data_IF_526617665558
#
_entry.id   IF_526617665558
#
_cell.length_a   1.000
_cell.length_b   1.000
_cell.length_c   1.000
_cell.angle_alpha   90.00
_cell.angle_beta   90.00
_cell.angle_gamma   90.00
#
_symmetry.space_group_name_H-M   'P 1'
#
loop_
_entity.id
_entity.type
_entity.pdbx_description
1 polymer ?
#
# COMPACT_ATOMS: atom_id res chain seq x y z
N UNK A 1 -16.58 -5.50 -10.99
CA UNK A 1 -15.73 -5.48 -12.41
C UNK A 1 -14.37 -5.03 -12.52
N UNK A 2 -13.82 -4.87 -11.38
CA UNK A 2 -12.21 -4.56 -11.53
C UNK A 2 -11.38 -5.78 -10.39
N UNK A 3 -11.40 -6.36 -10.43
CA UNK A 3 -11.16 -7.33 -9.98
C UNK A 3 -10.58 -8.95 -10.82
N UNK A 4 -11.74 -9.18 -11.46
CA UNK A 4 -11.91 -10.24 -12.78
C UNK A 4 -10.68 -9.70 -13.57
N UNK A 5 -10.46 -8.25 -13.72
CA UNK A 5 -9.51 -8.23 -15.23
C UNK A 5 -8.17 -7.91 -14.60
N UNK A 6 -7.87 -7.53 -13.39
CA UNK A 6 -6.64 -7.56 -12.77
C UNK A 6 -5.75 -9.04 -12.74
N UNK A 7 -6.49 -9.97 -12.49
CA UNK A 7 -6.89 -11.72 -12.46
C UNK A 7 -6.06 -11.83 -13.65
N UNK A 8 -6.95 -11.98 -14.77
CA UNK A 8 -6.37 -11.73 -16.04
C UNK A 8 -5.73 -11.98 -16.24
N UNK A 9 -4.93 -10.26 -16.42
CA UNK A 9 -4.13 -9.73 -16.92
C UNK A 9 -2.86 -10.16 -16.35
N UNK A 10 -2.63 -10.32 -14.95
CA UNK A 10 -1.37 -11.30 -14.13
C UNK A 10 -1.43 -12.33 -14.79
N UNK A 11 -2.39 -13.47 -15.06
CA UNK A 11 -2.67 -14.51 -15.78
C UNK A 11 -1.66 -14.83 -17.39
N UNK A 12 -1.65 -13.28 -17.65
CA UNK A 12 -1.62 -13.17 -19.18
C UNK A 12 -0.01 -12.82 -19.40
N UNK A 13 0.46 -11.56 -18.89
CA UNK A 13 1.91 -11.28 -18.38
C UNK A 13 2.54 -12.61 -17.60
N UNK A 14 2.27 -13.83 -17.14
CA UNK A 14 3.37 -14.77 -16.73
C UNK A 14 3.51 -15.73 -17.87
N UNK A 15 2.16 -15.92 -18.56
CA UNK A 15 2.07 -16.59 -19.65
C UNK A 15 3.05 -16.48 -21.15
N UNK A 16 3.49 -14.91 -20.98
CA UNK A 16 4.42 -14.56 -22.16
C UNK A 16 5.41 -14.59 -21.96
N UNK A 17 5.99 -14.79 -20.30
CA UNK A 17 7.26 -14.72 -19.63
C UNK A 17 8.08 -16.31 -20.14
N UNK A 18 6.74 -17.44 -19.63
CA UNK A 18 7.18 -18.54 -19.67
C UNK A 18 7.43 -19.20 -21.06
N UNK A 19 7.07 -18.92 -22.13
CA UNK A 19 6.60 -19.11 -23.73
C UNK A 19 8.03 -18.55 -23.83
N UNK A 20 8.94 -17.67 -23.42
CA UNK A 20 9.79 -16.86 -23.79
C UNK A 20 11.49 -17.93 -23.82
N UNK A 21 10.86 -18.56 -22.99
CA UNK A 21 11.86 -19.81 -22.39
C UNK A 21 12.19 -21.16 -23.15
N UNK A 22 11.12 -21.34 -23.46
CA UNK A 22 11.03 -22.46 -24.03
C UNK A 22 11.39 -22.25 -25.50
N UNK A 23 12.13 -21.32 -26.52
CA UNK A 23 12.70 -21.42 -28.07
C UNK A 23 14.22 -21.83 -27.54
N UNK A 24 15.27 -21.91 -26.75
CA UNK A 24 15.87 -22.31 -26.50
C UNK A 24 16.72 -23.38 -26.28
N UNK A 25 16.04 -24.78 -27.20
CA UNK A 25 16.38 -26.44 -27.04
C UNK A 25 16.99 -26.19 -28.63
N UNK A 26 18.20 -25.64 -28.72
CA UNK A 26 18.47 -25.90 -30.41
C UNK A 26 19.53 -27.23 -30.32
N UNK A 27 19.54 -28.56 -31.38
CA UNK A 27 20.13 -29.69 -31.13
C UNK A 27 21.62 -29.36 -31.70
N UNK A 28 22.66 -29.55 -30.28
CA UNK A 28 23.59 -29.42 -30.51
C UNK A 28 24.27 -31.50 -30.53
N UNK A 29 24.17 -31.94 -31.79
CA UNK A 29 25.35 -33.37 -31.71
C UNK A 29 26.57 -32.88 -30.82
N UNK A 30 26.90 -33.31 -30.21
CA UNK A 30 27.68 -32.96 -28.69
C UNK A 30 27.83 -34.38 -27.63
N UNK A 31 27.81 -35.68 -28.27
CA UNK A 31 28.46 -37.03 -27.87
C UNK A 31 29.90 -36.71 -28.27
N UNK A 32 31.09 -36.74 -28.17
CA UNK A 32 32.11 -37.17 -27.78
C UNK A 32 32.51 -38.57 -27.75
N UNK A 33 31.60 -39.51 -26.89
CA UNK A 33 31.99 -40.80 -26.43
C UNK A 33 31.50 -41.45 -27.78
N UNK A 34 30.48 -41.32 -28.81
CA UNK A 34 29.69 -41.92 -29.70
C UNK A 34 31.19 -41.68 -30.78
N UNK A 35 32.18 -40.36 -31.26
CA UNK A 35 33.29 -40.54 -31.51
C UNK A 35 34.35 -41.02 -31.68
N UNK A 36 34.70 -41.55 -30.40
CA UNK A 36 36.30 -42.47 -30.28
C UNK A 36 35.92 -43.76 -30.76
N UNK A 37 34.77 -44.37 -30.68
CA UNK A 37 34.87 -45.84 -30.43
C UNK A 37 34.55 -46.39 -32.19
N UNK A 38 34.05 -45.55 -33.26
CA UNK A 38 33.56 -45.89 -34.41
C UNK A 38 34.97 -45.45 -35.30
N UNK A 39 35.94 -44.10 -35.02
CA UNK A 39 37.36 -43.93 -35.53
C UNK A 39 38.81 -45.10 -35.15
N UNK A 40 38.32 -46.36 -34.63
CA UNK A 40 39.31 -47.11 -34.38
C UNK A 40 39.22 -48.51 -35.66
N UNK A 41 38.47 -48.19 -36.31
CA UNK A 41 38.47 -49.24 -37.05
C UNK A 41 37.94 -49.40 -38.68
N UNK A 42 38.19 -48.34 -39.19
CA UNK A 42 38.28 -47.86 -40.58
C UNK A 42 38.92 -46.54 -40.49
N UNK A 43 39.96 -46.95 -41.77
CA UNK A 43 40.92 -45.52 -42.06
C UNK A 43 40.45 -44.89 -42.82
N UNK A 44 38.80 -45.23 -43.16
CA UNK A 44 37.92 -44.24 -44.73
C UNK A 44 37.24 -43.36 -43.21
N UNK A 45 37.17 -43.30 -42.17
CA UNK A 45 37.12 -42.66 -41.12
C UNK A 45 37.07 -41.55 -40.46
N UNK A 46 38.70 -41.49 -40.60
CA UNK A 46 39.70 -40.88 -40.55
C UNK A 46 39.80 -39.74 -41.24
N UNK A 47 39.38 -40.01 -42.48
CA UNK A 47 39.61 -39.20 -43.86
C UNK A 47 38.19 -38.50 -43.45
N UNK A 48 37.23 -38.84 -43.34
CA UNK A 48 36.07 -38.01 -43.03
C UNK A 48 36.24 -37.04 -41.99
N UNK A 49 36.87 -37.37 -40.69
CA UNK A 49 36.62 -36.22 -39.15
C UNK A 49 37.26 -35.35 -39.74
N UNK A 50 39.19 -35.46 -40.48
CA UNK A 50 39.80 -34.33 -40.79
C UNK A 50 39.13 -33.33 -42.15
N UNK A 51 38.06 -34.34 -42.58
CA UNK A 51 37.50 -33.43 -43.34
C UNK A 51 36.38 -32.44 -42.49
N UNK A 52 35.74 -33.07 -41.99
CA UNK A 52 34.45 -32.12 -41.26
C UNK A 52 35.58 -31.40 -40.44
N UNK A 53 36.81 -31.34 -39.65
CA UNK A 53 37.56 -30.58 -39.14
C UNK A 53 37.65 -29.31 -40.18
N UNK A 54 37.56 -29.24 -40.91
CA UNK A 54 38.05 -28.25 -42.16
C UNK A 54 36.67 -27.54 -42.68
N UNK A 55 35.39 -28.18 -42.63
CA UNK A 55 34.31 -27.53 -42.39
C UNK A 55 33.46 -26.75 -41.60
N UNK A 56 33.62 -27.54 -40.00
CA UNK A 56 33.55 -27.01 -38.43
C UNK A 56 34.65 -25.79 -38.14
N UNK A 57 35.68 -25.50 -39.18
CA UNK A 57 36.63 -24.47 -39.35
C UNK A 57 35.82 -23.58 -40.15
N UNK A 58 35.91 -23.63 -41.17
CA UNK A 58 34.85 -22.66 -42.04
C UNK A 58 33.78 -22.03 -41.51
N UNK A 59 32.17 -22.65 -40.96
CA UNK A 59 31.68 -22.34 -40.25
C UNK A 59 31.88 -21.51 -38.87
N UNK A 60 33.41 -21.51 -38.19
CA UNK A 60 33.74 -20.38 -37.02
C UNK A 60 34.40 -19.46 -37.30
N UNK A 61 35.36 -19.56 -38.57
CA UNK A 61 36.36 -18.45 -38.42
C UNK A 61 35.78 -17.85 -39.56
N UNK A 62 34.66 -17.94 -40.07
CA UNK A 62 34.23 -17.39 -41.90
C UNK A 62 34.67 -15.45 -41.40
N UNK A 63 34.12 -14.92 -40.16
CA UNK A 63 33.97 -13.47 -39.46
C UNK A 63 35.71 -12.72 -39.88
N UNK A 64 36.28 -13.38 -39.71
CA UNK A 64 38.43 -12.97 -39.35
C UNK A 64 38.99 -13.64 -40.70
N UNK A 65 38.56 -14.40 -41.35
CA UNK A 65 39.09 -15.01 -42.78
C UNK A 65 39.61 -13.48 -43.60
N UNK A 66 40.85 -13.97 -43.88
CA UNK A 66 41.28 -13.33 -45.47
C UNK A 66 40.65 -13.82 -46.66
N UNK A 67 40.75 -12.94 -48.11
CA UNK A 67 40.40 -13.74 -49.13
C UNK A 67 41.54 -14.82 -49.42
N UNK A 68 43.00 -14.59 -49.03
CA UNK A 68 43.38 -15.45 -49.26
C UNK A 68 43.50 -16.65 -48.53
N UNK A 69 43.23 -16.61 -46.85
CA UNK A 69 43.03 -17.49 -46.14
C UNK A 69 41.70 -18.42 -46.29
N UNK A 70 40.79 -18.03 -46.99
CA UNK A 70 39.52 -17.98 -47.69
C UNK A 70 39.81 -18.96 -48.84
N UNK A 71 40.88 -18.62 -49.61
CA UNK A 71 41.13 -19.15 -50.65
C UNK A 71 41.85 -20.65 -50.53
N UNK A 72 43.07 -20.34 -49.36
CA UNK A 72 43.67 -21.65 -48.82
C UNK A 72 42.96 -22.83 -48.00
N UNK A 73 41.64 -22.29 -47.48
CA UNK A 73 40.84 -23.32 -47.12
C UNK A 73 40.24 -23.92 -47.88
N UNK A 74 40.25 -23.15 -49.48
CA UNK A 74 39.28 -23.77 -50.48
C UNK A 74 39.94 -24.88 -50.85
N UNK A 75 41.64 -25.08 -50.51
CA UNK A 75 42.67 -25.79 -51.07
C UNK A 75 42.31 -27.03 -49.95
N UNK A 76 41.69 -26.99 -48.62
CA UNK A 76 41.68 -27.73 -47.41
C UNK A 76 40.65 -28.21 -47.98
N UNK A 77 39.41 -27.57 -48.44
CA UNK A 77 38.27 -28.72 -48.67
C UNK A 77 38.15 -29.20 -50.07
N UNK A 78 39.24 -28.93 -51.06
CA UNK A 78 39.14 -29.58 -52.28
C UNK A 78 40.33 -30.99 -52.30
N UNK A 79 41.11 -30.77 -51.08
CA UNK A 79 42.47 -31.84 -50.59
C UNK A 79 40.96 -33.36 -50.18
N UNK A 80 40.61 -32.88 -49.05
CA UNK A 80 39.51 -33.44 -48.35
C UNK A 80 38.53 -34.13 -49.33
N UNK A 81 38.26 -33.45 -50.69
CA UNK A 81 36.91 -34.18 -51.58
C UNK A 81 38.13 -35.30 -52.23
N UNK A 82 39.02 -34.89 -52.98
CA UNK A 82 40.40 -35.49 -53.18
C UNK A 82 40.97 -36.70 -52.93
N UNK A 83 41.22 -36.21 -51.32
CA UNK A 83 41.37 -37.39 -50.45
C UNK A 83 39.86 -38.78 -50.37
N UNK A 84 38.62 -38.68 -50.24
CA UNK A 84 37.72 -39.84 -50.05
C UNK A 84 37.92 -40.09 -51.48
N UNK A 85 38.12 -39.62 -52.86
CA UNK A 85 37.47 -40.02 -53.95
C UNK A 85 39.28 -40.62 -54.72
N UNK A 86 40.17 -40.76 -53.30
CA UNK A 86 41.08 -41.39 -54.25
C UNK A 86 42.47 -40.60 -55.10
N UNK A 87 41.75 -39.53 -55.03
CA UNK A 87 42.26 -38.51 -55.74
C UNK A 87 43.49 -38.20 -55.71
N UNK A 88 44.82 -37.56 -56.71
CA UNK A 88 45.98 -36.86 -55.51
C UNK A 88 45.40 -35.46 -54.64
N UNK A 89 46.03 -35.28 -53.88
CA UNK A 89 46.28 -33.88 -52.88
C UNK A 89 46.84 -32.93 -53.06
N UNK A 90 46.84 -31.55 -52.46
CA UNK A 90 48.07 -30.69 -53.18
C UNK A 90 48.52 -30.19 -51.74
N UNK A 91 49.74 -29.99 -51.64
CA UNK A 91 49.97 -29.36 -49.86
C UNK A 91 49.76 -28.13 -49.88
N UNK A 92 49.41 -27.56 -48.90
CA UNK A 92 49.21 -26.08 -48.97
C UNK A 92 49.15 -25.61 -47.27
N UNK A 93 50.51 -24.76 -46.84
CA UNK A 93 50.35 -24.04 -45.63
C UNK A 93 50.08 -22.87 -45.28
N UNK A 94 49.99 -22.49 -43.83
CA UNK A 94 49.57 -21.12 -43.97
C UNK A 94 50.77 -20.09 -44.69
N UNK A 95 52.17 -20.30 -44.75
CA UNK A 95 52.79 -19.54 -45.01
C UNK A 95 52.93 -19.69 -46.73
N UNK A 96 52.52 -20.55 -47.19
CA UNK A 96 52.77 -20.49 -48.57
C UNK A 96 51.64 -19.95 -49.55
N UNK A 97 51.74 -19.18 -50.10
CA UNK A 97 50.64 -18.29 -51.31
C UNK A 97 50.03 -19.16 -51.79
N UNK A 98 48.85 -18.74 -51.92
CA UNK A 98 47.69 -19.43 -52.74
C UNK A 98 47.99 -19.91 -54.52
N UNK A 99 48.79 -19.60 -55.28
CA UNK A 99 49.53 -19.37 -56.34
C UNK A 99 50.67 -20.54 -55.95
N UNK A 100 51.02 -21.04 -54.88
CA UNK A 100 51.83 -21.61 -54.90
C UNK A 100 51.21 -23.32 -54.21
N UNK A 101 50.49 -23.04 -53.56
CA UNK A 101 49.40 -24.49 -53.39
C UNK A 101 48.57 -25.00 -54.75
N UNK A 102 48.63 -24.52 -55.53
CA UNK A 102 47.98 -24.12 -56.78
C UNK A 102 48.65 -24.40 -58.00
N UNK A 103 50.25 -24.40 -57.80
CA UNK A 103 51.30 -24.60 -59.27
C UNK A 103 50.66 -26.32 -60.01
N UNK A 104 50.70 -27.15 -59.43
CA UNK A 104 50.59 -28.57 -59.85
C UNK A 104 49.60 -28.87 -60.47
N UNK A 105 48.49 -28.28 -60.05
CA UNK A 105 47.28 -28.41 -60.62
C UNK A 105 46.90 -28.58 -62.12
N UNK A 106 46.82 -29.29 -62.61
CA UNK A 106 45.97 -29.31 -64.53
C UNK A 106 44.63 -28.33 -64.52
N UNK A 107 44.22 -28.32 -65.94
CA UNK A 107 43.50 -27.84 -65.83
C UNK A 107 41.78 -28.09 -65.27
N UNK A 108 41.46 -29.48 -65.04
CA UNK A 108 40.53 -29.85 -64.58
C UNK A 108 40.68 -29.85 -63.35
N UNK A 109 41.13 -30.09 -62.57
CA UNK A 109 41.76 -30.05 -60.96
C UNK A 109 41.90 -28.73 -60.56
N UNK A 110 42.15 -27.83 -61.73
CA UNK A 110 42.31 -26.03 -60.96
C UNK A 110 40.80 -25.80 -61.08
N UNK A 111 39.98 -26.16 -62.23
CA UNK A 111 38.64 -25.88 -62.38
C UNK A 111 37.50 -26.46 -61.05
N UNK A 112 38.36 -28.11 -60.95
CA UNK A 112 37.39 -28.12 -59.54
C UNK A 112 37.59 -27.21 -58.20
N UNK A 113 38.98 -27.14 -57.70
CA UNK A 113 39.37 -26.62 -57.05
C UNK A 113 38.62 -24.89 -57.00
N UNK A 114 38.50 -24.17 -58.25
CA UNK A 114 37.84 -23.17 -58.18
C UNK A 114 36.14 -23.01 -57.97
N UNK A 115 35.47 -24.29 -57.99
CA UNK A 115 34.06 -24.60 -57.62
C UNK A 115 34.47 -24.42 -56.38
N UNK A 116 35.19 -25.62 -55.48
CA UNK A 116 34.89 -25.90 -54.19
C UNK A 116 35.45 -24.36 -53.50
N UNK A 117 36.42 -23.71 -53.80
CA UNK A 117 36.96 -22.84 -53.29
C UNK A 117 35.86 -21.42 -53.76
N UNK A 118 34.93 -21.41 -54.38
CA UNK A 118 34.03 -20.22 -54.63
C UNK A 118 32.85 -21.01 -54.15
N UNK A 119 31.92 -21.99 -53.65
CA UNK A 119 31.25 -22.66 -52.94
C UNK A 119 31.82 -22.07 -51.24
N UNK A 120 33.28 -22.40 -50.87
CA UNK A 120 33.74 -22.40 -49.59
C UNK A 120 32.88 -20.53 -49.44
N UNK A 121 33.46 -18.98 -50.50
CA UNK A 121 32.92 -18.55 -50.24
C UNK A 121 32.14 -17.64 -49.95
N UNK A 122 31.09 -18.75 -50.84
CA UNK A 122 29.63 -18.29 -50.59
C UNK A 122 29.17 -18.11 -49.23
N UNK A 123 29.20 -19.21 -48.28
CA UNK A 123 28.84 -19.79 -47.48
C UNK A 123 29.47 -18.79 -46.48
N UNK A 124 30.57 -18.80 -46.81
CA UNK A 124 31.48 -17.69 -45.44
C UNK A 124 30.29 -16.13 -45.74
N UNK A 125 30.31 -15.87 -47.28
CA UNK A 125 29.58 -14.22 -46.99
C UNK A 125 28.57 -14.15 -46.55
N UNK A 126 27.70 -15.60 -46.46
CA UNK A 126 26.27 -15.65 -46.55
C UNK A 126 25.90 -15.33 -44.87
N UNK A 127 27.34 -16.22 -44.39
CA UNK A 127 27.95 -16.34 -42.65
C UNK A 127 27.99 -15.08 -42.00
N UNK A 128 28.80 -14.41 -42.71
CA UNK A 128 29.24 -12.79 -42.27
C UNK A 128 27.55 -11.86 -42.60
N UNK A 129 27.30 -12.54 -43.38
CA UNK A 129 25.88 -11.23 -43.63
C UNK A 129 25.07 -11.52 -42.48
N UNK A 130 24.43 -13.00 -41.73
CA UNK A 130 23.92 -13.25 -40.85
C UNK A 130 24.53 -12.63 -39.64
N UNK A 131 25.92 -13.37 -39.28
CA UNK A 131 25.85 -12.35 -38.06
C UNK A 131 26.62 -10.26 -38.29
N UNK A 132 26.45 -10.16 -39.14
CA UNK A 132 25.60 -8.78 -39.33
C UNK A 132 24.91 -8.45 -38.97
N UNK A 133 23.56 -9.18 -39.58
CA UNK A 133 22.28 -8.96 -39.77
C UNK A 133 21.76 -9.21 -38.10
N UNK A 134 22.47 -10.00 -37.13
CA UNK A 134 21.58 -10.17 -35.82
C UNK A 134 22.58 -9.29 -34.71
N UNK A 135 24.22 -8.93 -35.36
CA UNK A 135 24.45 -7.72 -34.15
C UNK A 135 23.83 -6.34 -34.86
N UNK A 136 22.92 -6.40 -36.01
CA UNK A 136 22.32 -5.26 -36.17
C UNK A 136 21.15 -5.02 -35.58
N UNK A 137 20.42 -6.30 -35.29
CA UNK A 137 19.45 -6.83 -34.64
C UNK A 137 19.09 -6.33 -33.27
N UNK A 138 20.23 -7.12 -32.52
CA UNK A 138 20.80 -6.30 -31.10
C UNK A 138 20.88 -5.05 -30.53
N UNK A 139 21.92 -4.43 -31.68
CA UNK A 139 22.22 -2.94 -31.33
C UNK A 139 20.99 -2.03 -31.79
N UNK A 140 20.15 -2.23 -32.61
CA UNK A 140 18.89 -1.46 -32.77
C UNK A 140 18.01 -1.78 -31.67
N UNK A 141 18.05 -2.85 -31.21
CA UNK A 141 16.87 -3.46 -29.86
C UNK A 141 17.68 -2.54 -29.13
N UNK A 142 18.95 -3.06 -29.00
CA UNK A 142 19.15 -1.78 -27.38
C UNK A 142 19.14 -0.57 -27.71
N UNK A 143 19.52 0.18 -28.80
CA UNK A 143 19.51 1.69 -28.51
C UNK A 143 17.75 1.92 -28.42
N UNK A 144 16.74 1.03 -29.30
CA UNK A 144 15.58 1.62 -28.94
C UNK A 144 15.24 1.41 -27.72
N UNK A 145 15.25 0.20 -26.96
CA UNK A 145 15.18 0.16 -25.24
C UNK A 145 16.02 0.89 -24.50
N UNK A 146 16.67 1.80 -24.74
CA UNK A 146 17.64 2.78 -24.29
C UNK A 146 17.00 4.11 -24.29
N UNK A 147 16.15 4.52 -25.54
CA UNK A 147 15.96 5.22 -25.85
C UNK A 147 14.55 5.91 -25.34
N UNK A 148 13.37 4.15 -25.13
CA UNK A 148 12.10 4.46 -24.31
C UNK A 148 12.59 4.84 -23.12
N UNK A 149 13.58 4.13 -22.61
CA UNK A 149 14.12 4.37 -20.78
C UNK A 149 14.15 5.19 -20.56
N UNK A 150 15.20 6.43 -21.42
CA UNK A 150 15.61 7.91 -21.20
C UNK A 150 13.89 8.41 -21.53
N UNK A 151 13.43 8.30 -22.25
CA UNK A 151 12.19 9.36 -22.52
C UNK A 151 11.12 8.22 -21.49
N UNK A 152 10.80 7.78 -20.60
CA UNK A 152 10.19 7.59 -19.54
C UNK A 152 10.89 8.10 -18.56
N UNK A 153 12.10 8.28 -18.28
CA UNK A 153 13.06 8.77 -16.93
C UNK A 153 12.64 10.37 -16.77
N UNK A 154 12.62 11.13 -18.41
CA UNK A 154 11.91 12.21 -18.48
C UNK A 154 10.34 12.62 -18.53
N UNK A 155 9.76 11.49 -19.05
CA UNK A 155 8.47 11.61 -18.50
C UNK A 155 7.69 11.87 -17.07
N UNK A 156 8.64 11.07 -16.12
CA UNK A 156 8.77 10.68 -14.45
C UNK A 156 9.19 12.61 -14.39
N UNK A 157 10.14 12.72 -14.63
CA UNK A 157 10.95 14.21 -14.58
C UNK A 157 9.68 15.48 -14.60
N UNK A 158 9.04 15.26 -15.62
CA UNK A 158 7.98 16.38 -15.76
C UNK A 158 6.98 16.13 -15.14
N UNK A 159 6.08 14.83 -14.59
CA UNK A 159 5.34 14.75 -13.70
C UNK A 159 5.62 15.38 -12.32
N UNK A 160 7.04 14.86 -11.92
CA UNK A 160 7.46 15.29 -10.78
C UNK A 160 7.08 16.92 -10.90
N UNK A 161 7.67 17.60 -11.76
CA UNK A 161 7.88 19.22 -11.83
C UNK A 161 6.41 19.78 -11.65
N UNK A 162 5.41 19.01 -12.43
CA UNK A 162 4.16 19.42 -12.13
C UNK A 162 3.57 19.36 -10.96
N UNK A 163 3.99 18.24 -10.20
CA UNK A 163 3.49 17.92 -9.23
C UNK A 163 4.22 18.77 -8.06
N UNK A 164 5.62 19.36 -8.31
CA UNK A 164 6.15 20.57 -7.14
C UNK A 164 5.98 21.85 -7.33
N UNK A 165 5.39 21.68 -9.03
CA UNK A 165 4.42 23.25 -9.51
C UNK A 165 2.94 23.84 -8.27
N UNK A 166 2.94 22.39 -8.75
CA UNK A 166 0.83 22.90 -8.19
C UNK A 166 1.60 22.80 -6.22
N UNK A 167 2.17 21.60 -5.73
CA UNK A 167 2.42 22.07 -4.21
C UNK A 167 3.45 23.38 -4.27
N UNK A 168 3.80 24.12 -4.72
CA UNK A 168 4.52 25.66 -4.27
C UNK A 168 3.80 25.97 -4.83
N UNK A 169 2.53 26.18 -6.09
CA UNK A 169 1.23 27.00 -6.07
C UNK A 169 0.39 27.79 -5.00
N UNK A 170 0.56 25.48 -4.60
CA UNK A 170 -1.19 26.10 -3.13
C UNK A 170 0.02 25.65 -2.16
N UNK A 171 1.47 26.04 -1.49
CA UNK A 171 2.43 26.93 -0.41
C UNK A 171 1.92 28.05 -0.36
N UNK A 172 2.15 28.46 -1.55
CA UNK A 172 1.91 30.35 -1.69
C UNK A 172 0.70 30.87 -1.49
N UNK A 173 -0.30 30.00 -2.04
CA UNK A 173 -1.57 30.54 -1.81
C UNK A 173 -1.67 30.80 0.07
N UNK A 174 -1.57 29.62 0.57
CA UNK A 174 -1.23 29.32 1.62
C UNK A 174 -1.25 30.07 2.74
N UNK A 175 0.14 30.81 2.24
CA UNK A 175 0.92 31.39 3.26
C UNK A 175 0.46 32.94 2.35
N UNK A 176 -0.31 33.32 1.78
CA UNK A 176 -0.64 34.82 1.41
C UNK A 176 -2.08 35.34 2.03
N UNK A 177 -3.17 33.56 2.17
CA UNK A 177 -3.97 33.38 3.46
C UNK A 177 -3.58 34.27 4.36
N UNK A 178 -2.42 33.27 5.40
CA UNK A 178 -2.42 33.66 6.50
C UNK A 178 -1.69 34.67 6.34
N UNK A 179 -0.62 35.49 5.49
CA UNK A 179 -0.55 36.91 5.62
C UNK A 179 -1.53 38.00 6.17
N UNK A 180 -3.14 37.90 5.17
CA UNK A 180 -3.77 38.38 5.07
C UNK A 180 -4.47 38.15 6.60
N UNK A 181 -4.59 37.19 7.27
CA UNK A 181 -5.06 37.09 8.09
C UNK A 181 -4.29 37.34 9.36
N UNK A 182 -3.22 37.60 9.42
CA UNK A 182 -2.43 38.14 10.30
C UNK A 182 -2.35 39.63 10.15
N UNK A 183 -2.24 40.31 9.12
CA UNK A 183 -2.07 41.74 8.93
C UNK A 183 -4.07 42.11 9.52
N UNK A 184 -5.26 41.74 9.09
CA UNK A 184 -6.31 41.77 9.82
C UNK A 184 -6.27 41.53 10.82
N UNK A 185 -5.83 40.40 11.99
CA UNK A 185 -5.47 40.68 13.60
C UNK A 185 -4.46 41.98 14.07
N UNK A 186 -3.55 42.24 13.30
CA UNK A 186 -2.35 43.00 13.57
C UNK A 186 -3.68 44.53 13.59
N UNK A 187 -4.60 44.57 12.56
CA UNK A 187 -5.38 45.67 12.61
C UNK A 187 -5.97 45.96 13.80
N UNK A 188 -6.95 44.47 14.05
CA UNK A 188 -7.51 44.91 15.39
C UNK A 188 -7.13 44.72 16.60
N UNK A 189 -5.72 44.49 16.99
CA UNK A 189 -4.99 44.91 17.94
C UNK A 189 -4.75 46.09 18.56
N UNK A 190 -4.10 46.69 16.71
CA UNK A 190 -4.20 48.10 17.02
C UNK A 190 -4.95 49.56 17.19
N UNK A 191 -6.31 49.14 16.71
CA UNK A 191 -7.44 49.32 17.45
C UNK A 191 -7.98 49.30 19.06
N UNK A 192 -7.59 47.87 19.20
CA UNK A 192 -7.75 47.58 20.71
C UNK A 192 -6.78 48.34 21.47
N UNK A 193 -5.30 48.35 21.10
CA UNK A 193 -4.39 49.40 21.94
C UNK A 193 -5.00 50.66 21.79
N UNK A 194 -5.67 51.57 20.88
CA UNK A 194 -6.05 52.82 20.63
C UNK A 194 -6.82 53.05 21.42
N UNK A 195 -8.07 51.85 21.77
CA UNK A 195 -9.39 52.01 22.49
C UNK A 195 -8.57 52.02 23.74
N UNK A 196 -7.61 51.24 24.68
CA UNK A 196 -7.06 51.20 25.36
C UNK A 196 -6.62 52.54 26.15
N UNK A 197 -5.47 52.46 25.27
CA UNK A 197 -4.90 53.92 25.16
C UNK A 197 -6.02 55.52 25.62
N UNK A 198 -6.85 55.38 24.94
CA UNK A 198 -8.07 56.56 25.68
C UNK A 198 -8.78 56.24 26.50
N UNK A 199 -9.07 55.07 26.75
CA UNK A 199 -9.72 55.27 27.97
C UNK A 199 -8.72 54.88 29.19
N UNK A 200 -7.30 54.39 29.15
CA UNK A 200 -6.87 54.85 30.47
C UNK A 200 -6.82 55.99 30.45
N UNK A 201 -6.27 57.41 30.00
CA UNK A 201 -5.89 58.60 29.44
C UNK A 201 -7.40 58.99 30.34
N UNK A 202 -8.81 58.91 29.92
CA UNK A 202 -9.96 58.83 30.13
C UNK A 202 -10.14 58.45 31.83
N UNK A 203 -9.67 57.92 32.21
CA UNK A 203 -9.65 57.09 33.66
C UNK A 203 -8.78 57.86 34.08
N UNK A 204 -7.43 58.19 33.97
CA UNK A 204 -6.54 59.14 34.65
C UNK A 204 -6.79 60.45 35.02
N UNK A 205 -7.70 61.05 33.89
CA UNK A 205 -8.17 61.90 33.75
C UNK A 205 -9.47 62.28 35.16
N UNK A 206 -10.32 60.73 34.96
CA UNK A 206 -11.16 61.62 36.19
C UNK A 206 -10.89 61.28 37.53
N UNK A 207 -9.31 60.22 37.76
CA UNK A 207 -9.01 60.23 39.06
C UNK A 207 -8.19 61.51 39.58
N UNK A 208 -7.81 62.51 38.39
CA UNK A 208 -7.39 63.49 38.99
C UNK A 208 -8.34 64.70 39.34
N UNK A 209 -9.47 64.98 38.53
CA UNK A 209 -10.54 65.31 39.11
C UNK A 209 -10.95 65.40 40.06
N UNK A 210 -11.14 63.61 40.25
CA UNK A 210 -12.23 63.17 42.06
C UNK A 210 -10.80 63.52 42.89
N UNK A 211 -9.18 63.37 42.89
CA UNK A 211 -8.29 63.76 43.83
C UNK A 211 -8.57 65.43 44.27
N UNK A 212 -8.82 66.25 43.37
CA UNK A 212 -9.22 67.82 43.28
C UNK A 212 -10.44 67.99 44.61
N UNK A 213 -11.45 66.97 43.77
CA UNK A 213 -12.85 67.18 44.14
C UNK A 213 -13.01 66.82 45.57
N UNK A 214 -11.92 65.90 45.92
CA UNK A 214 -12.02 64.82 47.46
C UNK A 214 -11.34 65.69 48.42
N UNK A 215 -9.62 66.62 48.04
CA UNK A 215 -9.10 67.60 48.55
C UNK A 215 -9.73 68.90 49.15
N UNK A 216 -11.17 69.12 48.16
CA UNK A 216 -11.82 70.20 48.13
C UNK A 216 -12.77 69.88 49.10
N UNK A 217 -13.47 68.74 49.33
CA UNK A 217 -14.05 68.15 50.31
C UNK A 217 -13.53 68.10 51.63
N UNK A 218 -12.58 67.42 51.63
CA UNK A 218 -11.94 67.42 53.46
C UNK A 218 -11.78 69.24 53.70
N UNK A 219 -11.70 69.94 52.79
CA UNK A 219 -11.06 71.27 53.24
C UNK A 219 -12.43 72.01 53.83
N UNK A 220 -13.64 71.49 53.07
CA UNK A 220 -15.13 72.00 53.64
C UNK A 220 -15.39 71.18 55.10
N UNK A 221 -15.06 69.94 55.01
CA UNK A 221 -15.16 68.95 56.40
C UNK A 221 -14.34 69.78 57.42
N UNK A 222 -12.84 70.57 57.59
CA UNK A 222 -12.49 70.82 58.16
C UNK A 222 -12.87 71.71 58.67
N UNK A 223 -13.79 72.87 57.99
CA UNK A 223 -14.47 74.18 58.07
C UNK A 223 -15.54 73.95 58.58
N UNK A 224 -16.44 72.91 58.30
CA UNK A 224 -17.49 72.62 59.41
C UNK A 224 -17.41 72.07 60.60
N UNK A 225 -16.43 71.30 60.98
CA UNK A 225 -15.51 70.42 62.17
C UNK A 225 -15.12 71.88 63.03
N UNK A 226 -14.59 72.97 62.41
CA UNK A 226 -14.21 74.28 62.95
C UNK A 226 -15.50 75.05 63.53
N UNK A 227 -16.47 75.30 62.47
CA UNK A 227 -17.41 75.62 62.64
C UNK A 227 -18.77 75.01 64.40
N UNK A 228 -18.86 73.45 64.31
CA UNK A 228 -19.77 72.90 65.44
C UNK A 228 -18.74 73.20 66.43
N UNK A 229 -17.49 73.14 66.28
CA UNK A 229 -16.43 73.35 68.00
C UNK A 229 -16.74 74.13 68.14
N UNK A 230 -16.93 75.79 67.56
CA UNK A 230 -17.06 77.18 68.41
C UNK A 230 -18.33 76.91 68.68
N UNK A 231 -19.38 76.41 67.82
CA UNK A 231 -21.04 76.40 68.65
C UNK A 231 -21.21 75.47 70.34
N UNK A 232 -20.57 74.60 70.16
CA UNK A 232 -20.58 73.39 71.14
C UNK A 232 -19.57 74.24 72.03
N UNK A 233 -18.73 74.57 72.20
CA UNK A 233 -18.08 75.81 73.50
C UNK A 233 -18.95 76.83 74.04
N UNK A 234 -19.80 77.41 73.03
CA UNK A 234 -20.69 78.18 73.39
C UNK A 234 -21.77 77.71 74.10
N UNK A 235 -22.63 76.49 73.99
CA UNK A 235 -23.39 75.62 73.99
C UNK A 235 -22.91 75.32 75.32
N UNK A 236 -21.93 74.89 75.58
CA UNK A 236 -20.81 74.62 76.60
C UNK A 236 -20.67 75.65 78.16
N UNK A 237 -20.61 76.85 77.58
CA UNK A 237 -20.51 77.95 78.45
C UNK A 237 -22.07 78.03 78.75
N UNK A 238 -23.22 78.25 78.29
CA UNK A 238 -24.54 78.46 78.54
C UNK A 238 -25.23 77.22 79.40
N UNK A 239 -24.47 75.76 79.36
CA UNK A 239 -24.98 75.11 80.22
C UNK A 239 -24.53 75.40 81.66
N UNK A 240 -23.45 75.38 81.75
CA UNK A 240 -22.36 75.85 83.28
C UNK A 240 -23.75 76.76 83.97
N UNK A 241 -24.23 77.79 83.21
CA UNK A 241 -25.36 78.41 83.90
C UNK A 241 -26.63 78.21 84.94
N UNK A 242 -26.68 76.84 84.05
CA UNK A 242 -28.45 76.64 84.53
C UNK A 242 -28.23 74.96 85.40
N UNK A 243 -26.99 74.47 86.02
CA UNK A 243 -26.88 74.16 86.94
C UNK A 243 -27.65 74.17 88.45
N UNK A 244 -28.18 75.32 88.64
CA UNK A 244 -28.58 75.86 90.25
C UNK A 244 -30.12 75.08 89.97
N UNK A 245 -31.17 75.40 89.04
CA UNK A 245 -32.19 74.90 89.46
C UNK A 245 -32.66 73.24 88.84
N UNK A 246 -32.00 72.29 88.92
CA UNK A 246 -32.43 71.18 88.92
C UNK A 246 -32.46 70.48 90.01
N UNK A 247 -32.02 71.16 91.36
CA UNK A 247 -31.90 70.46 92.80
C UNK A 247 -33.08 70.12 93.15
N UNK A 248 -34.62 71.04 93.04
CA UNK A 248 -35.51 71.42 93.51
C UNK A 248 -36.18 69.92 93.22
N UNK A 249 -36.33 69.99 91.59
CA UNK A 249 -37.25 68.19 91.08
C UNK A 249 -36.98 67.02 91.29
N UNK A 250 -35.32 67.07 92.29
CA UNK A 250 -35.31 65.48 92.77
C UNK A 250 -36.27 65.28 94.15
N UNK A 251 -36.72 66.20 94.87
CA UNK A 251 -37.22 66.17 96.62
C UNK A 251 -38.74 65.39 95.77
N UNK A 252 -39.96 65.68 94.59
CA UNK A 252 -40.65 65.16 94.49
C UNK A 252 -40.73 63.74 93.76
N UNK A 253 -39.65 63.14 93.68
CA UNK A 253 -39.43 61.80 92.37
C UNK A 253 -39.19 60.99 93.73
N UNK A 254 -38.81 61.34 94.92
CA UNK A 254 -38.73 59.94 95.83
C UNK A 254 -40.06 59.87 96.71
N UNK A 255 -41.05 60.69 96.48
CA UNK A 255 -42.26 60.54 97.25
C UNK A 255 -43.28 59.43 96.00
N UNK A 256 -43.11 59.48 94.58
CA UNK A 256 -43.41 58.57 93.91
C UNK A 256 -43.24 57.41 94.02
N UNK A 257 -41.95 57.13 93.97
CA UNK A 257 -41.24 55.41 94.64
C UNK A 257 -41.75 54.67 95.85
N UNK A 258 -42.99 55.25 96.13
CA UNK A 258 -43.44 54.34 97.54
C UNK A 258 -45.09 53.60 96.90
N UNK A 259 -45.48 53.98 95.82
CA UNK A 259 -46.66 53.04 95.32
C UNK A 259 -46.34 51.88 94.31
N UNK A 260 -45.01 52.37 93.52
CA UNK A 260 -44.38 51.47 92.51
C UNK A 260 -44.24 49.81 93.04
N UNK A 261 -43.78 49.98 94.84
CA UNK A 261 -43.92 48.70 94.93
C UNK A 261 -45.05 47.37 95.01
N UNK A 262 -46.06 48.13 94.54
CA UNK A 262 -46.95 46.99 94.56
C UNK A 262 -47.41 46.60 93.47
N UNK A 263 -46.73 46.84 92.56
CA UNK A 263 -47.00 46.20 90.84
C UNK A 263 -45.96 45.17 90.56
N UNK A 264 -44.98 45.10 91.10
CA UNK A 264 -43.84 44.27 91.10
C UNK A 264 -43.91 42.90 91.94
N UNK A 265 -45.49 42.53 91.94
CA UNK A 265 -45.07 41.18 92.79
C UNK A 265 -46.54 39.72 91.44
N UNK A 266 -46.99 41.01 90.47
CA UNK A 266 -48.10 40.25 89.57
C UNK A 266 -47.36 39.82 88.68
N UNK A 267 -45.88 40.06 88.13
CA UNK A 267 -45.11 39.66 86.49
C UNK A 267 -44.91 38.31 86.89
N UNK A 268 -44.66 38.17 87.92
CA UNK A 268 -43.53 36.82 88.02
C UNK A 268 -44.72 35.64 87.66
N UNK A 269 -45.88 35.72 88.00
CA UNK A 269 -46.76 34.88 87.62
C UNK A 269 -47.73 34.72 86.00
N UNK A 270 -46.26 35.52 85.11
CA UNK A 270 -46.71 35.32 84.05
C UNK A 270 -45.36 35.00 83.10
N UNK A 271 -44.58 34.38 83.24
CA UNK A 271 -43.01 34.02 83.07
C UNK A 271 -43.40 32.27 82.59
N UNK A 272 -43.98 31.57 82.79
CA UNK A 272 -44.55 30.35 82.90
C UNK A 272 -45.33 29.77 81.57
N UNK A 273 -45.97 30.55 81.28
CA UNK A 273 -47.38 30.48 80.29
C UNK A 273 -47.14 30.29 79.09
N UNK A 274 -46.10 30.23 78.43
CA UNK A 274 -45.90 30.80 76.72
C UNK A 274 -44.36 29.64 76.83
N UNK A 275 -44.20 28.32 77.41
CA UNK A 275 -43.46 27.47 76.84
C UNK A 275 -44.16 26.63 76.21
N UNK A 276 -45.61 27.47 75.16
CA UNK A 276 -46.44 27.00 74.23
C UNK A 276 -46.16 27.02 72.89
N UNK A 277 -44.81 27.81 72.89
CA UNK A 277 -44.47 27.71 71.45
C UNK A 277 -43.57 26.79 70.73
N UNK A 278 -42.99 25.66 72.22
CA UNK A 278 -42.10 24.90 71.19
C UNK A 278 -42.67 23.64 71.00
N UNK A 279 -43.73 23.47 71.69
CA UNK A 279 -44.32 21.82 71.19
C UNK A 279 -45.48 21.73 69.72
N UNK A 280 -46.01 23.51 69.30
CA UNK A 280 -46.69 23.20 68.14
C UNK A 280 -45.34 23.60 66.66
N UNK A 281 -44.10 23.39 67.45
CA UNK A 281 -42.89 23.43 65.99
C UNK A 281 -42.57 21.59 66.03
N UNK A 282 -43.64 20.66 66.70
CA UNK A 282 -43.60 19.13 66.36
C UNK A 282 -44.02 18.79 65.79
N UNK A 283 -45.36 19.08 65.65
CA UNK A 283 -46.41 18.75 64.65
C UNK A 283 -46.62 19.10 63.05
N UNK A 284 -45.88 19.77 62.61
CA UNK A 284 -45.28 20.06 61.10
C UNK A 284 -43.98 19.11 60.85
N UNK A 285 -43.19 18.64 61.81
CA UNK A 285 -42.23 17.88 61.53
C UNK A 285 -42.81 16.59 60.87
N UNK A 286 -44.09 16.09 61.43
CA UNK A 286 -44.72 15.07 60.86
C UNK A 286 -45.26 14.87 59.04
N UNK A 287 -45.64 16.09 59.29
CA UNK A 287 -46.51 16.65 57.59
C UNK A 287 -45.03 16.18 56.98
N UNK A 288 -43.81 16.71 56.85
CA UNK A 288 -42.77 16.83 56.17
C UNK A 288 -42.00 15.33 55.68
N UNK A 289 -42.19 14.41 56.73
CA UNK A 289 -41.87 13.10 56.74
C UNK A 289 -42.94 12.17 55.67
N UNK A 290 -44.46 12.79 55.52
CA UNK A 290 -45.82 12.10 55.00
C UNK A 290 -45.44 12.40 53.71
N UNK A 291 -45.09 13.74 53.17
CA UNK A 291 -45.13 13.75 51.97
C UNK A 291 -43.38 13.50 51.29
N UNK A 292 -42.35 13.09 52.17
CA UNK A 292 -41.30 12.91 51.79
C UNK A 292 -41.32 11.23 51.64
N UNK A 293 -42.01 10.50 52.22
CA UNK A 293 -42.64 9.08 51.88
C UNK A 293 -43.52 9.28 50.41
N UNK A 294 -44.31 9.72 50.59
CA UNK A 294 -45.31 9.71 49.21
C UNK A 294 -44.71 10.11 47.90
N UNK A 295 -43.55 10.85 48.13
CA UNK A 295 -42.79 11.55 46.98
C UNK A 295 -41.73 9.62 47.12
N UNK A 296 -41.48 8.75 47.50
CA UNK A 296 -40.90 7.38 47.74
C UNK A 296 -41.89 6.35 46.75
N UNK A 297 -43.17 6.54 46.96
CA UNK A 297 -44.36 5.07 46.90
C UNK A 297 -44.15 6.01 45.18
N UNK A 298 -44.44 7.17 45.21
CA UNK A 298 -44.46 7.75 43.25
C UNK A 298 -43.00 7.02 42.68
N UNK A 299 -42.03 6.74 43.55
CA UNK A 299 -40.96 5.86 42.52
C UNK A 299 -40.89 4.76 42.73
N UNK A 300 -42.04 4.25 43.16
CA UNK A 300 -42.13 2.54 42.02
C UNK A 300 -42.43 2.23 40.52
N UNK A 301 -42.52 3.78 40.04
CA UNK A 301 -42.69 4.14 38.58
C UNK A 301 -42.06 4.39 37.70
N UNK A 302 -40.42 4.17 37.93
CA UNK A 302 -39.33 3.84 37.27
C UNK A 302 -38.60 2.80 37.77
N UNK A 303 -38.71 1.20 37.74
CA UNK A 303 -38.21 0.32 37.16
C UNK A 303 -39.36 0.25 35.79
N UNK A 304 -40.65 0.87 35.06
CA UNK A 304 -40.98 0.89 34.11
C UNK A 304 -40.13 1.74 32.60
N UNK A 305 -39.07 2.62 32.91
CA UNK A 305 -38.19 3.00 32.10
C UNK A 305 -36.95 2.39 32.03
N UNK A 306 -36.65 1.87 32.98
CA UNK A 306 -35.64 0.83 33.03
C UNK A 306 -35.54 0.00 31.97
N UNK A 307 -36.76 -0.66 31.98
CA UNK A 307 -37.10 -2.21 31.27
C UNK A 307 -37.50 -2.02 30.05
N UNK A 308 -37.84 -0.43 29.21
CA UNK A 308 -38.66 0.00 28.30
C UNK A 308 -36.96 0.59 27.76
N UNK A 309 -35.95 0.99 28.41
CA UNK A 309 -34.85 0.65 27.69
C UNK A 309 -34.15 -0.46 27.67
N UNK A 310 -34.47 -1.43 28.45
CA UNK A 310 -33.60 -2.45 28.02
C UNK A 310 -34.11 -3.64 26.69
N UNK A 311 -35.70 -3.39 26.45
CA UNK A 311 -36.70 -3.67 25.24
C UNK A 311 -35.95 -2.99 24.33
N UNK A 312 -35.76 -1.46 24.26
CA UNK A 312 -35.51 -0.65 22.90
C UNK A 312 -33.73 -0.83 22.96
N UNK A 313 -33.01 -1.43 24.03
CA UNK A 313 -31.40 -1.88 23.52
C UNK A 313 -32.26 -3.33 23.00
N UNK A 314 -32.54 -4.29 23.23
CA UNK A 314 -32.95 -5.43 22.70
C UNK A 314 -33.16 -5.77 21.17
N UNK A 315 -34.31 -4.53 20.89
CA UNK A 315 -34.31 -4.18 19.91
C UNK A 315 -33.43 -3.94 18.54
N UNK A 316 -33.20 -2.58 19.14
CA UNK A 316 -32.05 -1.92 18.28
C UNK A 316 -30.81 -2.56 18.33
N UNK A 317 -30.18 -3.58 19.59
CA UNK A 317 -29.53 -4.86 19.19
C UNK A 317 -29.31 -5.56 18.25
N UNK A 318 -30.77 -6.28 17.93
CA UNK A 318 -31.48 -7.47 16.97
C UNK A 318 -31.69 -6.72 15.45
N UNK A 319 -31.63 -5.42 15.52
CA UNK A 319 -31.76 -5.14 14.17
C UNK A 319 -30.46 -4.46 13.73
N UNK A 320 -29.07 -4.00 14.54
CA UNK A 320 -28.10 -3.88 14.67
C UNK A 320 -27.42 -5.12 13.99
N UNK A 321 -27.74 -6.30 15.07
CA UNK A 321 -27.04 -7.67 14.42
C UNK A 321 -27.80 -8.09 13.02
N UNK A 322 -28.95 -7.86 12.02
CA UNK A 322 -29.31 -7.79 11.36
C UNK A 322 -28.42 -7.01 10.17
N UNK A 323 -28.34 -5.49 10.85
CA UNK A 323 -27.18 -5.15 9.88
C UNK A 323 -26.07 -5.32 9.80
N UNK A 324 -25.78 -5.61 10.87
CA UNK A 324 -24.39 -6.76 10.73
C UNK A 324 -24.35 -7.71 10.09
N UNK A 325 -25.44 -8.69 10.16
CA UNK A 325 -26.19 -9.84 9.44
C UNK A 325 -26.11 -9.46 7.77
N UNK A 326 -25.84 -8.21 7.52
CA UNK A 326 -26.28 -7.94 6.20
C UNK A 326 -25.37 -7.41 5.57
N UNK A 327 -24.38 -6.99 6.33
CA UNK A 327 -22.84 -6.77 6.06
C UNK A 327 -22.13 -7.78 5.91
N UNK A 328 -21.90 -9.05 7.03
CA UNK A 328 -21.49 -10.31 7.02
C UNK A 328 -22.30 -11.37 5.94
N UNK A 329 -23.25 -10.80 5.52
CA UNK A 329 -24.02 -11.63 4.56
C UNK A 329 -23.40 -11.42 2.51
N UNK A 330 -23.26 -10.44 2.89
CA UNK A 330 -21.91 -9.70 1.54
C UNK A 330 -20.62 -10.04 1.85
N UNK A 331 -20.52 -10.39 3.53
CA UNK A 331 -18.76 -10.94 3.65
C UNK A 331 -18.92 -12.48 2.84
N UNK A 332 -19.99 -13.04 3.52
CA UNK A 332 -20.20 -14.52 3.33
C UNK A 332 -19.90 -15.29 1.92
N UNK A 333 -20.34 -14.07 1.13
CA UNK A 333 -19.96 -14.52 -0.23
C UNK A 333 -18.43 -14.29 -0.47
N UNK A 334 -17.98 -13.11 -0.08
CA UNK A 334 -16.64 -12.73 0.01
C UNK A 334 -15.91 -13.71 0.96
N UNK A 335 -16.02 -14.34 2.03
CA UNK A 335 -14.98 -14.95 2.50
C UNK A 335 -14.77 -16.41 2.17
N UNK A 336 -16.15 -16.56 1.71
CA UNK A 336 -15.99 -18.76 0.93
C UNK A 336 -15.10 -17.77 -0.54
N UNK A 337 -16.09 -17.13 -1.57
CA UNK A 337 -14.88 -16.74 -2.79
C UNK A 337 -13.67 -16.61 -2.00
N UNK A 338 -13.03 -15.95 -1.30
CA UNK A 338 -11.67 -15.91 -0.79
C UNK A 338 -11.13 -16.85 -0.52
N UNK A 339 -11.83 -17.43 0.38
CA UNK A 339 -11.23 -19.11 0.60
C UNK A 339 -11.20 -20.15 -0.46
N UNK A 340 -12.25 -20.28 -1.32
CA UNK A 340 -11.90 -21.02 -2.07
C UNK A 340 -10.82 -20.33 -3.08
N UNK A 341 -10.56 -19.02 -3.67
CA UNK A 341 -9.54 -18.35 -4.00
C UNK A 341 -7.75 -18.79 -3.38
N UNK A 342 -8.01 -18.97 -2.42
CA UNK A 342 -6.64 -19.09 -1.34
C UNK A 342 -6.74 -20.91 -1.96
N UNK A 343 -7.13 -21.30 -1.48
CA UNK A 343 -7.34 -22.51 -1.54
C UNK A 343 -6.65 -23.46 -3.04
N UNK A 344 -7.57 -22.87 -3.79
CA UNK A 344 -7.03 -23.41 -4.82
C UNK A 344 -5.93 -22.61 -5.60
N UNK A 345 -5.70 -21.28 -5.48
CA UNK A 345 -4.46 -20.82 -5.70
C UNK A 345 -3.17 -21.49 -5.09
N UNK A 346 -2.59 -22.02 -3.86
CA UNK A 346 -1.61 -22.90 -2.74
C UNK A 346 -2.14 -23.91 -4.23
N UNK A 347 -3.01 -24.39 -4.41
CA UNK A 347 -3.44 -25.83 -4.86
C UNK A 347 -2.44 -25.85 -6.08
N UNK A 348 -2.95 -25.26 -7.06
CA UNK A 348 -1.93 -24.63 -8.42
C UNK A 348 -0.65 -24.04 -8.17
N UNK A 349 -0.03 -23.63 -7.37
CA UNK A 349 1.57 -23.51 -7.44
C UNK A 349 1.61 -24.95 -6.74
N UNK A 350 1.12 -25.21 -5.79
CA UNK A 350 2.01 -26.47 -5.20
C UNK A 350 2.09 -27.71 -6.16
N UNK A 351 1.06 -28.09 -6.85
CA UNK A 351 1.01 -28.71 -8.13
C UNK A 351 1.24 -28.52 -9.21
N UNK A 352 2.20 -27.36 -9.51
CA UNK A 352 2.67 -26.75 -10.57
C UNK A 352 4.47 -26.68 -10.30
N UNK A 353 4.92 -26.47 -9.31
CA UNK A 353 6.20 -26.97 -8.78
C UNK A 353 6.48 -28.58 -8.52
N UNK A 354 5.11 -29.37 -8.13
CA UNK A 354 5.44 -30.60 -8.48
C UNK A 354 5.57 -31.29 -9.90
N UNK A 355 4.60 -30.76 -10.77
CA UNK A 355 4.70 -30.87 -12.19
C UNK A 355 6.44 -30.56 -13.06
N UNK A 356 6.82 -29.50 -12.45
CA UNK A 356 7.84 -29.18 -12.55
C UNK A 356 9.48 -29.74 -11.85
N UNK A 357 9.05 -30.30 -11.07
CA UNK A 357 10.52 -31.05 -10.45
C UNK A 357 10.28 -32.71 -11.48
N UNK A 358 9.34 -32.84 -11.83
CA UNK A 358 8.74 -34.37 -12.29
C UNK A 358 8.88 -34.30 -13.63
N UNK A 359 9.38 -33.21 -14.20
CA UNK A 359 9.64 -33.10 -15.74
C UNK A 359 8.41 -34.06 -16.55
N UNK A 360 7.02 -33.36 -15.93
CA UNK A 360 5.64 -34.38 -16.39
C UNK A 360 5.50 -33.60 -17.86
N UNK A 361 4.70 -34.30 -18.57
CA UNK A 361 4.19 -34.15 -20.18
C UNK A 361 3.62 -33.05 -20.11
N UNK A 362 4.02 -32.31 -21.60
CA UNK A 362 3.19 -30.94 -21.93
C UNK A 362 1.93 -31.08 -21.48
N UNK A 363 0.98 -32.03 -21.75
CA UNK A 363 -0.43 -32.00 -21.70
C UNK A 363 -0.94 -32.48 -20.35
N UNK A 364 -0.32 -32.91 -19.12
CA UNK A 364 -0.32 -32.75 -18.23
C UNK A 364 -0.61 -31.00 -17.72
N UNK A 365 0.19 -30.58 -18.01
CA UNK A 365 0.76 -28.88 -17.61
C UNK A 365 -0.64 -27.69 -18.44
N UNK A 366 -0.77 -28.38 -19.93
CA UNK A 366 -1.88 -27.74 -20.32
C UNK A 366 -3.53 -28.07 -19.17
N UNK A 367 -3.50 -29.54 -19.02
CA UNK A 367 -4.82 -29.74 -18.14
C UNK A 367 -5.02 -29.54 -16.74
N UNK A 368 -3.61 -29.32 -16.12
CA UNK A 368 -3.95 -28.28 -15.05
C UNK A 368 -4.23 -27.06 -15.47
N UNK A 369 -3.62 -26.56 -16.19
CA UNK A 369 -3.71 -24.61 -16.40
C UNK A 369 -5.30 -24.44 -16.63
N UNK A 370 -5.83 -25.18 -17.24
CA UNK A 370 -7.26 -25.09 -17.58
C UNK A 370 -8.26 -25.98 -16.73
N UNK A 371 -8.29 -26.76 -16.01
CA UNK A 371 -9.07 -27.54 -14.81
C UNK A 371 -9.23 -27.25 -13.53
N UNK A 372 -8.34 -26.52 -12.75
CA UNK A 372 -8.32 -25.85 -11.73
C UNK A 372 -8.91 -24.58 -11.96
N UNK A 373 -8.60 -23.63 -12.59
CA UNK A 373 -9.14 -22.25 -12.58
C UNK A 373 -10.74 -22.63 -13.07
N UNK A 374 -11.47 -23.54 -13.87
CA UNK A 374 -12.60 -23.94 -14.42
C UNK A 374 -13.04 -24.52 -13.12
N UNK A 375 -12.60 -25.06 -12.04
CA UNK A 375 -13.07 -25.69 -11.30
C UNK A 375 -13.65 -24.90 -10.24
N UNK A 376 -12.33 -23.62 -10.05
CA UNK A 376 -12.78 -22.41 -9.06
C UNK A 376 -13.77 -21.54 -9.57
N UNK A 377 -13.83 -21.88 -10.76
CA UNK A 377 -14.77 -20.34 -11.42
C UNK A 377 -16.21 -21.57 -10.89
N UNK A 378 -16.29 -22.57 -11.56
CA UNK A 378 -17.01 -23.44 -11.28
C UNK A 378 -17.73 -23.23 -9.30
N UNK A 379 -16.88 -23.12 -8.95
CA UNK A 379 -17.29 -23.34 -7.40
C UNK A 379 -17.75 -21.65 -6.74
N UNK A 380 -16.84 -20.69 -7.24
CA UNK A 380 -17.54 -19.55 -6.77
C UNK A 380 -18.95 -19.18 -7.43
N UNK A 381 -19.19 -19.79 -8.61
CA UNK A 381 -20.67 -19.63 -8.87
C UNK A 381 -21.65 -20.39 -8.56
N UNK A 382 -21.61 -21.38 -7.11
CA UNK A 382 -22.34 -22.30 -6.87
C UNK A 382 -22.76 -23.21 -7.66
N UNK A 383 -22.31 -23.24 -8.41
CA UNK A 383 -22.37 -24.37 -9.78
C UNK A 383 -21.47 -25.80 -9.02
N UNK A 384 -21.75 -27.05 -8.98
CA UNK A 384 -21.48 -28.68 -8.66
C UNK A 384 -20.03 -28.39 -9.21
N UNK A 385 -19.01 -28.45 -8.62
CA UNK A 385 -17.47 -28.05 -8.24
C UNK A 385 -16.97 -29.43 -7.77
N UNK A 386 -15.68 -30.07 -8.33
CA UNK A 386 -15.27 -31.15 -7.62
C UNK A 386 -14.46 -30.90 -6.62
N UNK A 387 -14.24 -31.45 -5.42
CA UNK A 387 -13.57 -31.02 -4.40
C UNK A 387 -12.01 -31.35 -4.73
N UNK A 388 -10.77 -30.62 -3.61
CA UNK A 388 -9.91 -30.90 -4.20
C UNK A 388 -9.41 -32.73 -4.20
N UNK A 389 -9.64 -33.41 -3.88
CA UNK A 389 -9.54 -34.71 -3.85
C UNK A 389 -9.74 -35.26 -5.29
N UNK A 390 -11.28 -35.24 -5.38
CA UNK A 390 -11.73 -35.31 -6.73
C UNK A 390 -11.13 -34.80 -7.95
N UNK A 391 -10.59 -33.54 -7.70
CA UNK A 391 -9.18 -33.00 -8.49
C UNK A 391 -8.00 -33.36 -9.10
N UNK A 392 -7.75 -33.87 -8.04
CA UNK A 392 -6.28 -35.06 -8.40
C UNK A 392 -6.22 -36.12 -8.51
N UNK A 393 -7.47 -36.65 -8.20
CA UNK A 393 -8.00 -38.27 -9.44
C UNK A 393 -7.85 -37.95 -10.15
N UNK A 394 -8.80 -36.69 -10.75
CA UNK A 394 -9.26 -36.38 -12.13
C UNK A 394 -7.79 -36.16 -12.76
N UNK A 395 -6.95 -35.26 -12.42
CA UNK A 395 -5.83 -34.81 -13.20
C UNK A 395 -5.31 -35.79 -13.51
N UNK A 396 -4.64 -36.59 -12.68
CA UNK A 396 -3.95 -38.00 -12.25
C UNK A 396 -4.42 -39.35 -13.14
N UNK A 397 -5.29 -39.34 -13.30
CA UNK A 397 -5.81 -39.97 -14.27
C UNK A 397 -5.83 -39.50 -15.54
N UNK A 398 -6.14 -38.08 -16.11
CA UNK A 398 -5.79 -37.63 -17.49
C UNK A 398 -3.77 -38.04 -17.66
N UNK A 399 -3.18 -37.93 -16.59
CA UNK A 399 -1.98 -37.38 -16.86
C UNK A 399 -1.27 -39.15 -17.77
N UNK A 400 -2.18 -39.94 -16.94
CA UNK A 400 -1.73 -41.77 -16.58
C UNK A 400 -2.45 -42.04 -18.11
N UNK A 401 -3.29 -41.34 -18.63
CA UNK A 401 -4.37 -41.84 -19.64
C UNK A 401 -3.43 -40.85 -21.10
N UNK A 402 -2.87 -40.14 -21.10
CA UNK A 402 -1.81 -39.84 -21.65
C UNK A 402 -0.93 -40.35 -22.09
N UNK A 403 -0.20 -40.36 -21.10
CA UNK A 403 1.11 -41.45 -21.19
C UNK A 403 0.44 -43.35 -21.74
N UNK A 404 -0.27 -43.46 -21.86
CA UNK A 404 -0.71 -44.71 -22.14
C UNK A 404 -0.79 -44.88 -23.48
N UNK A 405 -1.78 -43.32 -23.91
CA UNK A 405 -2.02 -43.50 -25.34
C UNK A 405 -1.33 -43.13 -26.00
N UNK A 406 -0.39 -42.13 -25.84
CA UNK A 406 1.34 -41.94 -26.17
C UNK A 406 2.06 -43.32 -26.71
N UNK A 407 2.33 -43.97 -25.29
CA UNK A 407 2.64 -45.48 -25.92
C UNK A 407 2.01 -46.15 -26.83
N UNK A 408 0.59 -46.41 -26.70
CA UNK A 408 -0.05 -47.36 -27.99
C UNK A 408 0.32 -46.30 -29.23
N UNK A 409 0.13 -45.20 -29.09
CA UNK A 409 0.66 -44.64 -30.52
C UNK A 409 2.42 -44.82 -30.99
N UNK A 410 3.17 -44.95 -30.42
CA UNK A 410 4.17 -45.37 -30.93
C UNK A 410 4.06 -46.83 -30.76
N UNK A 411 3.70 -47.68 -30.07
CA UNK A 411 3.63 -49.05 -30.70
C UNK A 411 3.01 -49.16 -32.21
N UNK A 412 2.09 -48.93 -31.74
CA UNK A 412 1.16 -48.90 -33.34
C UNK A 412 2.24 -48.08 -34.41
N UNK A 413 2.93 -46.93 -34.16
CA UNK A 413 4.14 -46.61 -35.37
C UNK A 413 5.03 -47.50 -35.62
N UNK A 414 5.54 -48.15 -34.66
CA UNK A 414 6.32 -48.51 -34.60
C UNK A 414 6.07 -50.08 -35.02
N UNK A 415 5.33 -50.65 -34.97
CA UNK A 415 4.61 -51.80 -35.81
C UNK A 415 4.21 -51.70 -37.34
N UNK A 416 3.67 -50.37 -37.51
CA UNK A 416 3.47 -49.84 -38.84
C UNK A 416 4.90 -49.57 -39.30
N UNK A 417 6.07 -48.95 -39.17
CA UNK A 417 7.24 -49.17 -39.92
C UNK A 417 7.90 -50.48 -39.78
N UNK A 418 7.48 -50.92 -39.02
CA UNK A 418 8.21 -52.77 -39.17
C UNK A 418 7.46 -53.35 -40.47
N UNK A 419 5.99 -53.33 -40.50
CA UNK A 419 5.33 -54.19 -41.69
C UNK A 419 6.11 -53.34 -42.62
N UNK A 420 5.66 -52.14 -43.17
CA UNK A 420 6.36 -51.41 -44.14
C UNK A 420 7.85 -51.55 -44.43
N UNK A 421 8.80 -51.60 -43.57
CA UNK A 421 10.40 -51.97 -43.61
C UNK A 421 10.45 -53.54 -44.60
N UNK A 422 9.08 -54.57 -43.88
CA UNK A 422 9.22 -56.11 -44.12
C UNK A 422 8.58 -55.96 -45.53
N UNK A 423 7.62 -55.52 -45.97
CA UNK A 423 7.18 -55.23 -46.72
C UNK A 423 8.41 -54.86 -48.52
N UNK A 424 8.56 -53.66 -47.98
CA UNK A 424 9.84 -53.20 -48.76
C UNK A 424 11.37 -53.87 -49.05
N UNK A 425 11.42 -54.81 -48.13
CA UNK A 425 12.65 -55.69 -48.44
C UNK A 425 12.09 -57.30 -49.04
N UNK A 426 10.98 -57.08 -49.20
CA UNK A 426 10.70 -58.51 -49.88
C UNK A 426 9.86 -58.05 -51.52
N UNK A 427 9.97 -57.14 -51.92
CA UNK A 427 9.67 -56.26 -53.32
C UNK A 427 11.48 -56.40 -53.69
#
# INVERSE_FOLDING_TARGET
MSLFSKIVECSFKLLAVFIKRVELFDMSCHDLFFQSEICRHTEKMKVLLRCYSVVAQLKATCSGLSEEQLAKLGVALFNCQSEVEGRRTYSCTEEMSIKECTADMDSDTWNAYHIVSNRARSVCYATRQQHFRKRAELTVNALISTATSQLDAMKDLKEGQKELREMTAASLDKLLEGHSALQLQQGALREGQEQLDTSISENLQRLAQEKVLISTGQQLVAQLIQGITRRMENVSGQLKDQSAEVQEGHQAILDDLAVVRGSAQDIYEKMELNLNGFLQQQNTTAQFYSELMRKLERMNGTLGYMLLYLDNMQNRLEDRLHMIQGYLGWAGLSLCALWTCVMHAGYFLLSAMLLSFLQCATFSRVSLLLVVPINAIAEINQQSALDLGSLTLLLFTLSIGSVSVLRLYKRFISALLNVLFTVCSCS
#
